data_IF_100127892915
#
_entry.id   IF_100127892915
#
_cell.length_a   1.000
_cell.length_b   1.000
_cell.length_c   1.000
_cell.angle_alpha   90.00
_cell.angle_beta   90.00
_cell.angle_gamma   90.00
#
_symmetry.space_group_name_H-M   'P 1'
#
loop_
_entity.id
_entity.type
_entity.pdbx_description
1 polymer ?
#
# COMPACT_ATOMS: atom_id res chain seq x y z
N UNK A 1 8.65 -39.07 0.84
CA UNK A 1 8.95 -37.54 0.68
C UNK A 1 7.39 -36.67 1.22
N UNK A 2 7.27 -36.52 2.11
CA UNK A 2 6.25 -35.71 3.00
C UNK A 2 6.27 -34.41 2.42
N UNK A 3 5.33 -33.71 1.92
CA UNK A 3 5.46 -32.21 1.27
C UNK A 3 4.80 -31.60 2.90
N UNK A 4 5.11 -30.74 3.48
CA UNK A 4 4.05 -30.04 4.22
C UNK A 4 3.68 -28.73 3.74
N UNK A 5 2.53 -28.51 3.78
CA UNK A 5 1.54 -27.64 3.52
C UNK A 5 2.27 -25.80 4.48
N UNK A 6 2.91 -25.42 4.36
CA UNK A 6 3.63 -24.38 5.05
C UNK A 6 1.90 -23.73 3.99
N UNK A 7 1.04 -23.30 4.97
CA UNK A 7 -0.14 -23.11 4.24
C UNK A 7 0.10 -21.54 3.15
N UNK A 8 -0.36 -21.59 2.24
CA UNK A 8 -0.53 -20.81 1.21
C UNK A 8 -1.45 -19.05 1.62
N UNK A 9 -1.40 -19.39 2.69
CA UNK A 9 -1.94 -17.72 4.20
C UNK A 9 -0.56 -17.36 3.98
N UNK A 10 0.61 -17.68 4.86
CA UNK A 10 1.37 -17.29 4.76
C UNK A 10 2.25 -16.81 3.88
N UNK A 11 2.43 -17.22 2.39
CA UNK A 11 2.93 -16.89 1.55
C UNK A 11 1.74 -15.70 0.63
N UNK A 12 0.79 -15.69 0.64
CA UNK A 12 -0.56 -14.86 0.95
C UNK A 12 -0.11 -13.27 1.39
N UNK A 13 0.46 -13.71 3.05
CA UNK A 13 0.54 -12.64 3.76
C UNK A 13 1.94 -11.80 3.16
N UNK A 14 2.99 -13.02 2.81
CA UNK A 14 4.14 -12.05 2.56
C UNK A 14 4.15 -11.36 1.20
N UNK A 15 3.59 -11.93 0.18
CA UNK A 15 3.17 -11.24 -1.02
C UNK A 15 2.63 -10.07 -0.55
N UNK A 16 1.16 -10.09 -0.13
CA UNK A 16 0.98 -8.56 0.06
C UNK A 16 1.45 -7.41 0.96
N UNK A 17 2.04 -7.97 2.15
CA UNK A 17 3.01 -7.03 2.50
C UNK A 17 4.22 -6.45 1.72
N UNK A 18 5.19 -7.30 0.72
CA UNK A 18 5.71 -6.95 0.07
C UNK A 18 4.99 -6.03 -0.91
N UNK A 19 3.90 -6.10 -1.47
CA UNK A 19 3.40 -5.24 -2.53
C UNK A 19 2.58 -3.85 -2.18
N UNK A 20 2.48 -3.92 -0.43
CA UNK A 20 1.98 -2.53 -0.02
C UNK A 20 3.63 -1.78 0.16
N UNK A 21 4.81 -2.49 0.68
CA UNK A 21 5.66 -1.43 0.93
C UNK A 21 6.04 -1.03 -0.47
N UNK A 22 5.98 -1.64 -1.63
CA UNK A 22 6.03 -1.25 -3.03
C UNK A 22 5.58 0.31 -3.44
N UNK A 23 4.31 -0.26 -3.32
CA UNK A 23 3.07 0.87 -3.30
C UNK A 23 3.78 2.34 -2.46
N UNK A 24 3.46 1.67 -1.12
CA UNK A 24 4.61 3.16 -0.48
C UNK A 24 5.74 3.91 -1.07
N UNK A 25 6.47 2.90 -1.26
CA UNK A 25 8.44 3.36 -1.93
C UNK A 25 7.88 4.22 -3.05
N UNK A 26 6.85 3.77 -3.77
CA UNK A 26 6.31 3.96 -5.43
C UNK A 26 5.36 6.04 -5.39
N UNK A 27 4.72 5.85 -4.01
CA UNK A 27 4.29 6.70 -3.56
C UNK A 27 4.87 7.82 -2.73
N UNK A 28 5.97 7.64 -2.67
CA UNK A 28 6.94 8.45 -2.06
C UNK A 28 7.92 9.21 -3.15
N UNK A 29 8.49 8.73 -3.82
CA UNK A 29 9.12 9.09 -5.30
C UNK A 29 8.39 10.08 -6.01
N UNK A 30 6.83 9.11 -6.35
CA UNK A 30 5.76 10.07 -6.73
C UNK A 30 4.62 10.69 -6.27
N UNK A 31 4.78 12.10 -6.01
CA UNK A 31 3.77 12.62 -5.33
C UNK A 31 2.26 12.30 -6.68
N UNK A 32 2.40 12.25 -7.56
CA UNK A 32 1.51 12.39 -8.84
C UNK A 32 1.34 11.14 -9.74
N UNK A 33 0.60 10.66 -9.68
CA UNK A 33 1.25 9.22 -10.61
C UNK A 33 -0.42 8.86 -11.75
N UNK A 34 0.05 8.16 -12.36
CA UNK A 34 -1.05 7.75 -12.95
C UNK A 34 -1.28 5.91 -12.76
N UNK A 35 -2.58 5.58 -12.44
CA UNK A 35 -2.96 4.00 -11.63
C UNK A 35 -1.95 3.05 -12.78
N UNK A 36 -2.03 2.85 -13.83
CA UNK A 36 -0.77 1.94 -14.72
C UNK A 36 -0.10 1.79 -14.44
N UNK A 37 0.94 3.25 -13.92
CA UNK A 37 2.24 3.64 -13.48
C UNK A 37 2.64 2.46 -11.97
N UNK A 38 1.76 2.72 -11.20
CA UNK A 38 1.82 2.05 -10.63
C UNK A 38 1.80 0.64 -10.36
N UNK A 39 0.58 -0.01 -11.31
CA UNK A 39 0.74 -1.24 -11.70
C UNK A 39 2.07 -1.94 -12.40
N UNK A 40 2.39 -1.42 -13.32
CA UNK A 40 3.60 -1.32 -14.42
C UNK A 40 4.87 -1.92 -13.20
N UNK A 41 4.88 -0.54 -12.34
CA UNK A 41 5.83 -0.90 -11.03
C UNK A 41 5.97 -1.95 -10.29
N UNK A 42 5.05 -2.08 -9.90
CA UNK A 42 4.21 -3.38 -8.73
C UNK A 42 4.87 -4.76 -9.91
N UNK A 43 4.32 -4.70 -10.98
CA UNK A 43 4.52 -6.18 -11.86
C UNK A 43 6.06 -6.15 -12.28
N UNK A 44 6.53 -5.59 -12.67
CA UNK A 44 7.65 -5.92 -12.12
C UNK A 44 8.76 -5.92 -11.08
N UNK A 45 8.21 -6.64 -9.85
CA UNK A 45 8.93 -6.91 -8.85
C UNK A 45 8.45 -8.10 -8.08
N UNK A 46 6.82 -8.25 -8.66
CA UNK A 46 6.24 -9.19 -8.26
C UNK A 46 5.00 -9.73 -9.21
N UNK A 47 4.68 -10.81 -9.29
CA UNK A 47 3.89 -11.40 -10.74
C UNK A 47 2.53 -11.60 -9.39
N UNK A 48 1.77 -10.36 -10.04
CA UNK A 48 0.29 -10.14 -8.94
C UNK A 48 -0.66 -9.62 -10.56
N UNK A 49 -1.54 -9.88 -10.09
CA UNK A 49 -2.69 -9.41 -10.73
C UNK A 49 -3.29 -7.82 -10.51
N UNK A 50 -3.46 -7.14 -12.02
CA UNK A 50 -3.92 -5.87 -11.53
C UNK A 50 -4.76 -5.35 -10.61
N UNK A 51 -5.46 -6.06 -10.17
CA UNK A 51 -6.57 -5.82 -9.50
C UNK A 51 -6.21 -5.65 -7.83
N UNK A 52 -5.71 -6.29 -7.81
CA UNK A 52 -4.92 -7.23 -6.36
C UNK A 52 -4.10 -5.52 -5.78
N UNK A 53 -3.09 -4.71 -6.75
CA UNK A 53 -2.49 -3.31 -6.26
C UNK A 53 -3.44 -2.84 -6.49
N UNK A 54 -4.60 -2.45 -6.87
CA UNK A 54 -5.80 -1.79 -6.69
C UNK A 54 -6.63 -1.88 -5.13
N UNK A 55 -6.43 -2.91 -4.59
CA UNK A 55 -7.27 -3.84 -3.68
C UNK A 55 -6.13 -2.88 -2.34
N UNK A 56 -4.84 -3.17 -2.32
CA UNK A 56 -4.25 -2.92 -1.28
C UNK A 56 -3.78 -1.64 -1.37
N UNK A 57 -3.78 -0.94 -2.71
CA UNK A 57 -3.55 0.51 -2.51
C UNK A 57 -5.04 1.01 -1.65
N UNK A 58 -6.02 1.07 -1.46
CA UNK A 58 -7.43 0.94 -1.09
C UNK A 58 -7.28 0.76 0.59
N UNK A 59 -7.04 -0.07 0.80
CA UNK A 59 -6.47 -1.22 2.25
C UNK A 59 -5.68 -0.13 2.87
N UNK A 60 -4.47 0.22 2.30
CA UNK A 60 -3.17 1.32 3.07
C UNK A 60 -4.10 2.54 3.12
N UNK A 61 -5.00 2.84 2.23
CA UNK A 61 -5.51 4.35 2.37
C UNK A 61 -6.67 3.86 3.98
N UNK A 62 -7.32 2.89 3.64
CA UNK A 62 -8.33 2.48 5.09
C UNK A 62 -7.77 2.64 6.43
N UNK A 63 -6.33 2.23 6.31
CA UNK A 63 -5.78 1.71 7.49
C UNK A 63 -4.94 3.01 7.91
N UNK A 64 -5.14 3.94 7.09
CA UNK A 64 -4.40 5.37 7.33
C UNK A 64 -2.80 5.44 7.15
N UNK A 65 -2.32 4.72 6.28
CA UNK A 65 -0.66 4.35 6.15
C UNK A 65 -0.32 5.09 5.27
N UNK A 66 -1.23 5.04 3.87
CA UNK A 66 -1.41 6.51 2.67
C UNK A 66 -2.64 7.30 2.90
N UNK A 67 -2.53 8.42 2.38
CA UNK A 67 -3.79 8.85 2.11
C UNK A 67 -3.65 9.14 0.30
N UNK A 68 -4.69 9.51 -0.20
CA UNK A 68 -4.52 10.12 -1.83
C UNK A 68 -5.74 10.64 -2.14
N UNK A 69 -5.53 11.66 -3.28
CA UNK A 69 -6.90 11.53 -3.74
C UNK A 69 -6.93 11.49 -5.64
N UNK A 70 -8.26 11.49 -6.07
CA UNK A 70 -8.32 11.10 -7.50
C UNK A 70 -8.25 12.60 -8.18
N UNK A 71 -7.32 12.97 -8.68
CA UNK A 71 -7.27 14.28 -9.51
C UNK A 71 -8.07 14.17 -10.85
N UNK A 72 -8.44 13.04 -11.93
CA UNK A 72 -9.20 12.18 -12.41
C UNK A 72 -9.45 11.55 -12.74
N UNK A 73 -10.59 10.72 -13.18
CA UNK A 73 -11.26 9.66 -12.97
C UNK A 73 -10.96 8.69 -14.40
N UNK A 74 -11.21 9.91 -15.53
CA UNK A 74 -10.95 9.31 -17.07
C UNK A 74 -9.57 8.74 -17.00
N UNK A 75 -8.41 9.67 -16.48
CA UNK A 75 -6.97 9.39 -16.80
C UNK A 75 -6.64 8.59 -15.72
N UNK A 76 -7.41 8.19 -15.05
CA UNK A 76 -6.73 7.28 -13.47
C UNK A 76 -5.93 8.15 -13.08
N UNK A 77 -5.69 9.60 -13.05
CA UNK A 77 -4.52 10.11 -12.16
C UNK A 77 -4.89 10.47 -10.83
N UNK A 78 -4.01 10.23 -9.70
CA UNK A 78 -4.23 10.18 -8.38
C UNK A 78 -3.04 11.01 -7.76
N UNK A 79 -3.60 11.56 -6.64
CA UNK A 79 -2.52 12.30 -5.87
C UNK A 79 -2.67 11.78 -4.99
N UNK A 80 -1.06 11.78 -4.04
CA UNK A 80 -0.39 11.31 -2.92
C UNK A 80 -0.70 12.76 -1.41
N UNK A 81 -0.98 12.08 -0.69
CA UNK A 81 -1.51 13.25 0.54
C UNK A 81 -0.52 12.66 1.75
N UNK A 82 -0.36 13.97 2.01
CA UNK A 82 0.33 13.55 3.82
C UNK A 82 -1.02 13.16 4.27
N UNK A 83 -0.60 11.80 5.05
CA UNK A 83 -1.55 11.50 6.26
C UNK A 83 -1.38 12.31 7.25
N UNK A 84 -2.61 12.53 7.61
CA UNK A 84 -2.69 12.82 9.22
C UNK A 84 -2.48 11.73 10.18
N UNK A 85 -1.67 11.81 10.94
CA UNK A 85 -1.98 10.75 11.69
C UNK A 85 -2.64 11.44 12.91
N UNK A 86 -3.85 10.38 13.53
CA UNK A 86 -4.38 11.07 14.49
C UNK A 86 -3.92 11.23 15.16
N UNK A 87 -4.35 12.46 15.90
CA UNK A 87 -3.69 12.92 16.96
C UNK A 87 -3.93 11.98 18.72
N UNK A 88 -4.66 11.16 18.99
CA UNK A 88 -4.54 10.26 19.53
C UNK A 88 -3.46 9.36 19.70
N UNK A 89 -2.67 9.08 18.58
CA UNK A 89 -1.04 8.01 18.79
C UNK A 89 -0.03 9.47 19.11
N UNK A 90 -0.78 10.43 19.10
CA UNK A 90 0.78 11.52 20.18
C UNK A 90 0.31 10.92 21.33
N UNK A 91 -0.87 11.18 22.10
CA UNK A 91 -0.90 11.04 23.39
C UNK A 91 -0.11 9.49 24.05
N UNK A 92 -0.23 8.43 23.58
CA UNK A 92 -0.19 7.31 23.76
C UNK A 92 1.79 7.22 23.58
N UNK A 93 2.16 8.23 23.31
CA UNK A 93 3.59 8.06 23.17
C UNK A 93 4.50 9.23 24.23
N UNK A 94 3.28 10.09 24.80
CA UNK A 94 3.37 11.02 25.84
C UNK A 94 3.28 10.54 27.19
N UNK A 95 2.65 9.65 27.73
CA UNK A 95 2.56 8.78 28.42
C UNK A 95 3.40 7.90 28.93
N UNK A 96 4.34 7.60 28.33
CA UNK A 96 5.05 7.05 28.23
C UNK A 96 6.88 6.87 28.95
N UNK A 97 6.89 8.60 28.56
CA UNK A 97 7.82 9.01 28.81
C UNK A 97 7.80 10.50 30.19
N UNK A 98 6.85 10.31 30.94
CA UNK A 98 6.82 10.80 32.48
C UNK A 98 7.22 10.21 33.56
#
# INVERSE_FOLDING_TARGET
MTTTPTTDHQERARVRSRIGSLILEFCCENRTFHMEDLRLYVQNWVDVAPDSVSRILRQLRQQRVLNYSVVSRRQSLYRTERVKRPAEQAELFYERAS
#
